data_IF_256178698348
#
_entry.id   IF_256178698348
#
_cell.length_a   1.000
_cell.length_b   1.000
_cell.length_c   1.000
_cell.angle_alpha   90.00
_cell.angle_beta   90.00
_cell.angle_gamma   90.00
#
_symmetry.space_group_name_H-M   'P 1'
#
loop_
_entity.id
_entity.type
_entity.pdbx_description
1 polymer ?
#
# COMPACT_ATOMS: atom_id res chain seq x y z
N UNK A 1 -16.86 -3.99 -8.27
CA UNK A 1 -18.20 -4.71 -7.44
C UNK A 1 -18.22 -6.02 -7.77
N UNK A 2 -17.10 -6.63 -8.25
CA UNK A 2 -17.10 -8.48 -8.15
C UNK A 2 -16.70 -8.79 -7.19
N UNK A 3 -15.31 -8.16 -6.44
CA UNK A 3 -14.38 -8.56 -5.53
C UNK A 3 -15.32 -8.14 -3.52
N UNK A 4 -16.36 -7.47 -3.88
CA UNK A 4 -17.09 -6.97 -2.54
C UNK A 4 -17.82 -8.10 -2.45
N UNK A 5 -18.21 -8.69 -3.43
CA UNK A 5 -19.50 -10.04 -3.27
C UNK A 5 -18.82 -11.16 -2.99
N UNK A 6 -17.48 -11.54 -3.57
CA UNK A 6 -16.69 -12.67 -2.84
C UNK A 6 -15.77 -12.37 -1.13
N UNK A 7 -16.02 -11.34 -0.85
CA UNK A 7 -15.61 -11.11 0.51
C UNK A 7 -16.50 -11.34 1.19
N UNK A 8 -17.92 -10.82 0.86
CA UNK A 8 -19.22 -10.94 1.63
C UNK A 8 -19.17 -12.59 1.83
N UNK A 9 -19.24 -13.47 0.73
CA UNK A 9 -19.45 -15.06 0.95
C UNK A 9 -18.43 -15.15 1.96
N UNK A 10 -17.39 -14.97 1.54
CA UNK A 10 -15.59 -15.42 2.81
C UNK A 10 -16.44 -15.29 3.92
N UNK A 11 -16.81 -13.64 4.66
CA UNK A 11 -17.06 -13.43 6.07
C UNK A 11 -18.12 -14.41 6.33
N UNK A 12 -19.24 -14.50 5.12
CA UNK A 12 -20.37 -15.81 5.57
C UNK A 12 -20.20 -17.17 6.02
N UNK A 13 -18.70 -17.96 4.89
CA UNK A 13 -17.88 -19.03 5.55
C UNK A 13 -17.37 -19.13 6.89
N UNK A 14 -16.54 -18.03 7.19
CA UNK A 14 -16.01 -17.68 8.19
C UNK A 14 -17.27 -17.58 9.67
N UNK A 15 -18.20 -17.23 9.49
CA UNK A 15 -19.19 -16.54 10.60
C UNK A 15 -19.77 -18.09 10.68
N UNK A 16 -19.84 -19.13 9.66
CA UNK A 16 -20.44 -20.41 9.93
C UNK A 16 -19.38 -20.97 10.70
N UNK A 17 -18.01 -21.20 10.61
CA UNK A 17 -17.34 -21.47 11.31
C UNK A 17 -16.86 -20.96 12.84
N UNK A 18 -18.05 -20.30 13.50
CA UNK A 18 -17.91 -19.70 14.36
C UNK A 18 -16.73 -18.30 14.95
N UNK A 19 -16.49 -18.05 14.25
CA UNK A 19 -15.34 -16.54 13.97
C UNK A 19 -15.84 -15.26 14.61
N UNK A 20 -15.47 -14.33 15.40
CA UNK A 20 -16.37 -13.64 15.42
C UNK A 20 -16.03 -12.01 14.93
N UNK A 21 -17.24 -11.47 14.54
CA UNK A 21 -16.89 -10.22 13.46
C UNK A 21 -15.93 -9.55 13.28
N UNK A 22 -15.27 -9.30 15.24
CA UNK A 22 -13.80 -8.34 14.74
C UNK A 22 -12.68 -9.30 14.54
N UNK A 23 -12.79 -10.52 15.04
CA UNK A 23 -11.62 -11.51 14.27
C UNK A 23 -11.40 -11.27 12.81
N UNK A 24 -12.79 -11.84 11.82
CA UNK A 24 -12.46 -11.37 10.60
C UNK A 24 -12.14 -10.02 10.26
N UNK A 25 -12.69 -8.96 11.02
CA UNK A 25 -11.80 -7.34 10.85
C UNK A 25 -10.44 -7.47 10.99
N UNK A 26 -9.95 -7.70 12.30
CA UNK A 26 -8.68 -7.99 12.71
C UNK A 26 -7.91 -8.96 11.16
N UNK A 27 -8.49 -10.22 10.97
CA UNK A 27 -7.60 -11.23 9.95
C UNK A 27 -7.66 -10.23 8.67
N UNK A 28 -8.45 -9.38 7.77
CA UNK A 28 -8.30 -8.57 7.01
C UNK A 28 -7.64 -7.33 7.60
N UNK A 29 -7.39 -6.80 8.05
CA UNK A 29 -6.89 -5.68 8.82
C UNK A 29 -5.09 -5.92 8.29
N UNK A 30 -4.73 -6.94 9.19
CA UNK A 30 -2.97 -7.90 8.95
C UNK A 30 -2.88 -8.86 7.49
N UNK A 31 -3.99 -8.79 6.50
CA UNK A 31 -3.69 -8.84 5.64
C UNK A 31 -3.33 -7.76 4.77
N UNK A 32 -4.07 -6.80 4.85
CA UNK A 32 -3.65 -5.35 3.87
C UNK A 32 -2.55 -4.85 4.78
N UNK A 33 -2.20 -4.77 6.28
CA UNK A 33 -0.68 -4.10 6.54
C UNK A 33 0.39 -5.01 5.99
N UNK A 34 0.31 -6.52 5.83
CA UNK A 34 0.87 -7.38 5.30
C UNK A 34 1.69 -7.16 3.88
N UNK A 35 0.35 -7.04 3.17
CA UNK A 35 0.84 -6.77 1.93
C UNK A 35 0.94 -4.95 1.56
N UNK A 36 0.92 -3.84 2.33
CA UNK A 36 1.59 -2.73 2.47
C UNK A 36 2.90 -2.77 2.96
N UNK A 37 2.91 -3.44 3.49
CA UNK A 37 4.75 -3.70 3.97
C UNK A 37 5.67 -4.57 3.43
N UNK A 38 5.10 -4.96 2.60
CA UNK A 38 5.86 -5.94 1.47
C UNK A 38 5.94 -4.53 0.14
N UNK A 39 4.91 -3.95 0.01
CA UNK A 39 4.94 -3.08 -1.10
C UNK A 39 6.01 -2.04 -0.65
N UNK A 40 6.34 -1.29 -0.11
CA UNK A 40 7.09 -0.69 0.93
C UNK A 40 8.42 -1.11 0.57
N UNK A 41 8.30 -2.47 1.24
CA UNK A 41 9.78 -2.48 1.39
C UNK A 41 10.46 -3.01 -0.14
N UNK A 42 10.02 -3.60 -1.03
CA UNK A 42 10.23 -3.29 -2.31
C UNK A 42 10.13 -1.95 -2.90
N UNK A 43 9.51 -1.25 -3.21
CA UNK A 43 9.48 0.19 -3.06
C UNK A 43 10.68 0.80 -2.86
N UNK A 44 10.84 0.72 -1.83
CA UNK A 44 12.04 0.91 -1.10
C UNK A 44 13.57 1.00 -1.16
N UNK A 45 13.47 -0.43 -1.48
CA UNK A 45 14.37 -1.14 -1.53
C UNK A 45 15.21 -0.95 -3.39
N UNK A 46 13.87 -1.07 -4.49
CA UNK A 46 13.87 -0.34 -5.59
C UNK A 46 14.26 0.92 -6.07
N UNK A 47 14.30 1.35 -4.86
CA UNK A 47 14.63 3.04 -4.74
C UNK A 47 15.57 3.67 -4.85
N UNK A 48 16.48 2.59 -3.72
CA UNK A 48 18.00 2.66 -3.03
C UNK A 48 18.50 1.61 -4.53
N UNK A 49 18.12 0.88 -5.03
CA UNK A 49 18.80 -0.08 -5.89
C UNK A 49 18.99 0.57 -7.40
N UNK A 50 17.75 1.35 -7.81
CA UNK A 50 17.62 2.25 -8.62
C UNK A 50 18.78 3.83 -8.62
N UNK A 51 18.86 3.66 -7.30
CA UNK A 51 19.73 5.20 -7.40
C UNK A 51 21.04 4.76 -7.16
N UNK A 52 21.53 3.72 -7.02
CA UNK A 52 22.89 2.97 -6.83
C UNK A 52 23.18 2.61 -8.12
N UNK A 53 22.30 2.34 -9.21
CA UNK A 53 22.62 1.51 -10.49
C UNK A 53 22.88 2.87 -11.48
N UNK A 54 22.11 4.18 -11.21
CA UNK A 54 22.01 5.45 -11.74
C UNK A 54 23.28 5.88 -11.66
N UNK A 55 23.64 5.89 -10.31
CA UNK A 55 24.87 6.70 -10.00
C UNK A 55 26.50 5.82 -10.31
N UNK A 56 26.31 4.56 -10.35
CA UNK A 56 27.42 3.77 -11.06
C UNK A 56 27.36 4.04 -13.00
N UNK A 57 26.16 3.97 -13.22
CA UNK A 57 26.32 4.47 -14.75
C UNK A 57 26.59 5.82 -15.35
N UNK A 58 26.64 6.64 -13.92
CA UNK A 58 27.64 8.10 -14.69
C UNK A 58 27.09 8.80 -15.63
N UNK A 59 25.25 8.48 -15.59
CA UNK A 59 24.19 8.84 -16.82
C UNK A 59 24.84 10.59 -17.14
N UNK A 60 25.74 11.31 -18.04
CA UNK A 60 26.04 12.75 -18.04
C UNK A 60 24.24 13.49 -18.79
N UNK A 61 24.29 14.25 -18.20
CA UNK A 61 22.97 14.78 -18.32
C UNK A 61 23.40 16.23 -18.56
N UNK A 62 23.09 16.61 -19.71
CA UNK A 62 23.36 18.15 -20.32
C UNK A 62 21.57 18.88 -19.84
N UNK A 63 21.64 19.95 -18.92
CA UNK A 63 20.76 20.84 -18.81
C UNK A 63 21.34 22.44 -19.66
N UNK A 64 20.37 22.34 -20.59
CA UNK A 64 19.91 23.85 -20.92
C UNK A 64 21.66 24.13 -22.12
N UNK A 65 21.53 25.01 -21.99
CA UNK A 65 22.73 26.04 -22.82
C UNK A 65 24.03 26.03 -22.39
N UNK A 66 24.32 25.08 -21.27
CA UNK A 66 25.27 24.53 -20.31
C UNK A 66 26.40 23.94 -21.56
N UNK A 67 27.77 24.07 -21.78
CA UNK A 67 28.45 23.64 -22.49
C UNK A 67 29.15 22.13 -21.98
N UNK A 68 29.11 21.73 -20.52
CA UNK A 68 29.95 20.86 -19.73
C UNK A 68 28.61 20.11 -19.09
N UNK A 69 28.94 18.63 -19.29
CA UNK A 69 28.14 17.11 -18.79
C UNK A 69 28.39 17.47 -17.53
N UNK A 70 27.39 17.30 -16.27
CA UNK A 70 26.98 17.33 -15.00
C UNK A 70 26.84 16.31 -15.01
N UNK A 71 27.27 15.54 -14.07
CA UNK A 71 26.92 14.05 -13.51
C UNK A 71 25.45 14.16 -12.60
N UNK A 72 24.86 13.27 -12.94
CA UNK A 72 23.28 13.16 -12.74
C UNK A 72 23.20 11.96 -11.23
N UNK A 73 23.82 13.40 -9.72
CA UNK A 73 24.09 12.45 -8.66
C UNK A 73 22.80 12.89 -7.93
N UNK A 74 22.02 11.59 -7.90
CA UNK A 74 20.99 11.09 -7.04
C UNK A 74 21.28 11.19 -5.75
N UNK A 75 21.47 12.01 -4.90
CA UNK A 75 22.05 12.30 -3.58
C UNK A 75 20.84 11.57 -2.79
N UNK A 76 21.12 10.38 -2.17
CA UNK A 76 20.65 9.89 -1.64
C UNK A 76 20.22 10.84 0.39
N UNK A 77 19.48 11.85 0.33
CA UNK A 77 19.26 12.30 1.67
C UNK A 77 18.15 11.30 2.80
N UNK A 78 18.57 10.89 3.79
CA UNK A 78 17.97 9.93 4.30
C UNK A 78 16.34 10.55 4.86
N UNK A 79 16.15 12.03 4.52
CA UNK A 79 15.03 12.81 4.98
C UNK A 79 14.47 12.36 3.66
N UNK A 80 14.63 12.81 2.50
CA UNK A 80 13.58 12.22 1.33
C UNK A 80 13.42 10.98 1.77
N UNK A 81 14.26 9.89 1.87
CA UNK A 81 13.90 8.52 1.82
C UNK A 81 12.87 7.91 3.40
N UNK A 82 13.15 8.71 4.59
CA UNK A 82 12.22 8.68 5.33
C UNK A 82 10.91 8.89 4.94
N UNK A 83 10.85 10.15 4.37
CA UNK A 83 9.54 10.97 3.84
C UNK A 83 8.76 9.98 2.98
N UNK A 84 9.12 9.78 1.90
CA UNK A 84 8.11 8.57 1.03
C UNK A 84 7.72 7.61 1.51
N UNK A 85 8.65 7.28 2.41
CA UNK A 85 8.23 5.98 3.04
C UNK A 85 7.02 6.39 3.95
N UNK A 86 7.38 7.27 4.94
CA UNK A 86 6.10 7.26 5.62
C UNK A 86 4.47 8.00 4.95
N UNK A 87 4.94 8.65 4.02
CA UNK A 87 3.93 9.47 2.91
C UNK A 87 3.31 7.80 2.56
N UNK A 88 4.06 6.55 1.86
CA UNK A 88 3.84 5.31 0.61
C UNK A 88 2.66 5.01 2.43
N UNK A 89 3.59 4.64 3.38
CA UNK A 89 2.79 3.74 4.22
C UNK A 89 1.23 5.15 4.61
N UNK A 90 1.33 6.35 4.88
CA UNK A 90 0.26 7.12 5.48
C UNK A 90 -1.23 6.77 4.38
N UNK A 91 -1.02 6.75 3.46
CA UNK A 91 -1.67 6.02 2.02
C UNK A 91 -2.15 5.15 1.95
N UNK A 92 -0.99 3.87 2.12
CA UNK A 92 -1.70 2.47 2.33
C UNK A 92 -2.90 2.23 3.49
N UNK A 93 -2.54 2.98 4.86
CA UNK A 93 -3.17 2.96 5.64
C UNK A 93 -4.78 3.51 5.91
N UNK A 94 -4.58 4.76 4.87
CA UNK A 94 -5.91 5.56 4.78
C UNK A 94 -6.46 4.18 3.51
N UNK A 95 -5.77 4.42 2.46
CA UNK A 95 -6.53 2.97 1.79
C UNK A 95 -7.40 1.59 2.22
N UNK A 96 -6.66 1.16 3.06
CA UNK A 96 -6.32 0.15 3.96
C UNK A 96 -7.95 -0.08 4.99
N UNK A 97 -8.17 1.85 5.44
CA UNK A 97 -9.05 2.08 6.43
C UNK A 97 -10.41 2.20 5.80
N UNK A 98 -10.79 2.17 4.21
CA UNK A 98 -11.83 2.52 3.47
C UNK A 98 -12.64 1.41 3.36
N UNK A 99 -12.10 -0.27 3.06
CA UNK A 99 -12.98 -0.89 3.10
C UNK A 99 -13.33 -1.54 4.68
N UNK A 100 -12.35 -1.29 5.78
CA UNK A 100 -12.66 -1.39 7.04
C UNK A 100 -13.41 -1.11 7.79
N UNK A 101 -14.11 0.32 7.08
CA UNK A 101 -15.17 1.40 7.45
C UNK A 101 -16.08 0.89 7.07
N UNK A 102 -16.25 0.52 5.65
CA UNK A 102 -17.02 -0.02 4.74
C UNK A 102 -17.67 -1.11 5.42
N UNK A 103 -16.85 -1.85 5.93
CA UNK A 103 -17.36 -3.59 6.23
C UNK A 103 -17.99 -3.13 7.25
N UNK A 104 -17.61 -2.21 8.87
CA UNK A 104 -18.24 -1.64 9.96
C UNK A 104 -19.69 -1.38 9.64
N UNK A 105 -19.60 -0.82 8.34
CA UNK A 105 -20.90 0.24 8.36
C UNK A 105 -22.34 -1.00 7.84
N UNK A 106 -22.22 -2.11 7.16
CA UNK A 106 -22.69 -2.45 6.10
C UNK A 106 -23.54 -3.34 7.97
N UNK A 107 -24.43 -2.52 8.45
CA UNK A 107 -24.73 -3.77 9.22
C UNK A 107 -26.07 -4.30 8.41
N UNK A 108 -25.96 -5.69 9.26
CA UNK A 108 -27.07 -6.80 8.67
C UNK A 108 -28.64 -6.48 8.60
N UNK A 109 -29.11 -4.94 8.86
CA UNK A 109 -30.45 -4.91 8.60
C UNK A 109 -31.00 -4.21 7.55
N UNK A 110 -30.02 -4.43 5.93
CA UNK A 110 -30.48 -4.44 5.07
C UNK A 110 -30.72 -6.06 4.49
N UNK A 111 -29.70 -6.92 5.00
CA UNK A 111 -30.15 -8.22 4.88
C UNK A 111 -31.28 -9.43 5.20
N UNK A 112 -31.88 -8.98 5.54
CA UNK A 112 -33.63 -9.02 6.06
C UNK A 112 -34.72 -8.84 5.91
N UNK A 113 -34.26 -7.50 4.58
CA UNK A 113 -35.23 -6.66 4.39
C UNK A 113 -35.86 -7.54 2.48
N UNK A 114 -35.47 -8.41 2.59
CA UNK A 114 -35.52 -8.94 0.93
C UNK A 114 -35.73 -10.31 1.33
N UNK A 115 -36.37 -11.22 2.41
CA UNK A 115 -36.88 -12.15 2.88
C UNK A 115 -38.54 -12.11 2.33
#
# INVERSE_FOLDING_TARGET
FRNVQERIREIGVLRTLGFRVNQVRALFLLETLFIALIGIALGGGGAIAASALINRLSILYKIGLLTQPVPFLVEQNRYTLGWTLAVALSIALVAAAIPLWSAGRKRISEALTHV
#
